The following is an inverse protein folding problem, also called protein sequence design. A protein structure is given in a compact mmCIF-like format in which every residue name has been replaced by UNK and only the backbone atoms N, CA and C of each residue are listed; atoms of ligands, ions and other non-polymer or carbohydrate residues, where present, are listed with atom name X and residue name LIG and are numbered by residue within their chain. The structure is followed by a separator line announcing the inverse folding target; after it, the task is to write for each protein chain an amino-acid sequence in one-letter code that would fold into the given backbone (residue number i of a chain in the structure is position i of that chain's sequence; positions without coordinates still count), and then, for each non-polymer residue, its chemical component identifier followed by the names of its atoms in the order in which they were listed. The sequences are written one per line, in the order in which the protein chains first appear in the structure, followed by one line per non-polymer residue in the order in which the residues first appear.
data_IF_249601834890
#
_entry.id   IF_249601834890
#
_cell.length_a   1.000
_cell.length_b   1.000
_cell.length_c   1.000
_cell.angle_alpha   90.00
_cell.angle_beta   90.00
_cell.angle_gamma   90.00
#
_symmetry.space_group_name_H-M   'P 1'
#
loop_
_entity.id
_entity.type
_entity.pdbx_description
1 polymer ?
#
# COMPACT_ATOMS: atom_id res chain seq x y z
N UNK A 1 -0.92 -3.62 -10.62
CA UNK A 1 0.25 -2.08 -10.86
C UNK A 1 1.40 -2.41 -10.80
N UNK A 2 2.07 -3.22 -9.58
CA UNK A 2 3.42 -3.02 -9.49
C UNK A 2 4.14 -4.61 -10.27
N UNK A 3 3.14 -5.28 -10.93
CA UNK A 3 3.95 -6.21 -12.13
C UNK A 3 3.61 -6.23 -13.40
N UNK A 4 3.39 -4.82 -13.51
CA UNK A 4 3.04 -4.51 -15.09
C UNK A 4 4.16 -3.50 -15.51
N UNK A 5 4.90 -4.28 -16.19
CA UNK A 5 5.84 -3.44 -16.90
C UNK A 5 5.53 -2.07 -18.34
N UNK A 6 4.33 -2.28 -18.40
CA UNK A 6 4.04 -0.77 -19.12
C UNK A 6 2.59 0.16 -17.98
N UNK A 7 3.04 0.19 -17.03
CA UNK A 7 2.54 1.09 -15.78
C UNK A 7 1.52 2.32 -16.37
N UNK A 8 2.53 3.06 -17.47
CA UNK A 8 1.67 4.16 -17.95
C UNK A 8 0.39 4.26 -18.93
N UNK A 9 0.38 2.97 -19.61
CA UNK A 9 -0.76 2.94 -20.73
C UNK A 9 -1.49 2.46 -19.94
N UNK A 10 -0.91 1.49 -18.83
CA UNK A 10 -2.07 0.90 -17.66
C UNK A 10 -3.57 1.73 -17.14
N UNK A 11 -2.07 3.00 -16.77
CA UNK A 11 -2.79 3.96 -15.78
C UNK A 11 -3.73 4.80 -17.28
N UNK A 12 -3.36 5.23 -17.92
CA UNK A 12 -4.28 6.46 -18.92
C UNK A 12 -5.51 5.22 -19.49
N UNK A 13 -5.46 3.72 -19.41
CA UNK A 13 -6.33 3.28 -19.89
C UNK A 13 -7.65 2.66 -19.05
N UNK A 14 -7.37 2.67 -17.61
CA UNK A 14 -8.28 3.27 -16.01
C UNK A 14 -8.66 4.38 -16.46
N UNK A 15 -7.91 5.60 -16.43
CA UNK A 15 -8.73 6.62 -16.67
C UNK A 15 -9.37 6.61 -17.54
N UNK A 16 -9.40 6.81 -18.75
CA UNK A 16 -10.03 6.76 -20.24
C UNK A 16 -11.38 5.86 -19.56
N UNK A 17 -11.67 4.47 -19.39
CA UNK A 17 -12.76 3.87 -18.95
C UNK A 17 -14.32 4.01 -17.59
N UNK A 18 -13.02 5.43 -17.14
CA UNK A 18 -14.16 5.58 -16.32
C UNK A 18 -14.87 6.53 -16.96
N UNK A 19 -15.76 7.05 -15.86
CA UNK A 19 -16.90 8.00 -16.59
C UNK A 19 -16.60 9.43 -15.39
N UNK A 20 -16.73 10.69 -15.76
CA UNK A 20 -16.45 11.94 -14.93
C UNK A 20 -17.09 11.02 -13.32
N UNK A 21 -17.00 11.56 -12.53
CA UNK A 21 -16.76 11.23 -11.08
C UNK A 21 -16.72 10.22 -11.33
N UNK A 22 -16.40 8.89 -11.99
CA UNK A 22 -15.97 7.68 -11.25
C UNK A 22 -15.00 7.58 -10.21
N UNK A 23 -14.95 6.53 -9.81
CA UNK A 23 -13.77 6.27 -8.96
C UNK A 23 -13.08 5.09 -9.42
N UNK A 24 -11.21 5.39 -8.75
CA UNK A 24 -10.21 4.68 -9.43
C UNK A 24 -9.78 3.99 -7.59
N UNK A 25 -9.77 2.94 -7.46
CA UNK A 25 -8.90 2.59 -5.88
C UNK A 25 -8.09 1.54 -6.40
N UNK A 26 -6.83 2.19 -5.57
CA UNK A 26 -5.69 1.58 -6.10
C UNK A 26 -5.06 0.96 -4.96
N UNK A 27 -4.76 -0.17 -4.23
CA UNK A 27 -3.77 -0.57 -3.33
C UNK A 27 -2.64 -1.29 -3.68
N UNK A 28 -1.51 -0.69 -2.97
CA UNK A 28 -0.09 -1.36 -3.51
C UNK A 28 0.74 -1.44 -2.19
N UNK A 29 1.63 -2.14 -2.23
CA UNK A 29 2.73 -2.33 -1.08
C UNK A 29 3.50 -1.31 -0.91
N UNK A 30 3.55 -0.24 0.55
CA UNK A 30 4.61 0.47 1.18
C UNK A 30 5.61 0.10 1.92
N UNK A 31 6.92 0.61 0.85
CA UNK A 31 7.99 0.33 1.27
C UNK A 31 8.18 0.50 2.93
N UNK A 32 8.09 1.49 3.98
CA UNK A 32 8.20 1.41 5.30
C UNK A 32 7.65 -0.02 5.91
N UNK A 33 5.83 -0.15 5.27
CA UNK A 33 5.71 -1.64 5.90
C UNK A 33 6.32 -2.56 5.87
N UNK A 34 6.63 -2.79 4.99
CA UNK A 34 7.47 -4.20 4.30
C UNK A 34 9.26 -3.81 5.63
N UNK A 35 9.18 -2.99 5.28
CA UNK A 35 10.73 -2.66 6.18
C UNK A 35 10.74 -3.30 7.56
N UNK A 36 9.31 -3.13 8.53
CA UNK A 36 9.20 -3.41 9.57
C UNK A 36 8.47 -4.69 9.45
N UNK A 37 7.82 -5.61 8.37
CA UNK A 37 7.45 -6.25 8.37
C UNK A 37 8.88 -6.99 8.60
N UNK A 38 10.00 -7.33 7.66
CA UNK A 38 11.00 -7.87 8.17
C UNK A 38 11.69 -7.87 8.89
N UNK A 39 11.72 -6.65 9.68
CA UNK A 39 12.85 -6.47 10.25
C UNK A 39 11.93 -7.02 11.94
N UNK A 40 10.74 -6.87 12.42
CA UNK A 40 10.13 -6.94 13.81
C UNK A 40 9.33 -8.54 12.96
N UNK A 41 8.21 -8.96 12.23
CA UNK A 41 7.87 -10.08 12.15
C UNK A 41 8.47 -11.23 11.90
N UNK A 42 9.65 -11.59 10.81
CA UNK A 42 10.22 -12.14 10.48
C UNK A 42 11.44 -12.47 11.02
N UNK A 43 11.72 -11.46 11.95
CA UNK A 43 13.13 -11.07 12.78
C UNK A 43 14.47 -11.24 11.67
N UNK A 44 14.30 -10.59 10.79
CA UNK A 44 15.24 -10.25 9.19
C UNK A 44 15.81 -9.11 9.12
N UNK A 45 16.84 -8.24 9.84
CA UNK A 45 16.95 -7.18 9.99
C UNK A 45 17.82 -6.46 8.96
N UNK A 46 18.32 -7.89 8.51
CA UNK A 46 19.24 -7.94 7.41
C UNK A 46 19.00 -7.39 5.93
N UNK A 47 17.40 -8.57 5.77
CA UNK A 47 16.73 -8.26 4.60
C UNK A 47 16.34 -6.57 4.56
N UNK A 48 15.67 -5.95 5.68
CA UNK A 48 15.14 -5.15 6.15
C UNK A 48 16.05 -3.74 5.75
N UNK A 49 17.46 -3.90 6.30
CA UNK A 49 18.68 -3.31 5.70
C UNK A 49 18.55 -2.79 4.44
N UNK A 50 18.79 -4.03 3.55
CA UNK A 50 18.75 -4.16 2.06
C UNK A 50 17.83 -3.27 1.62
N UNK A 51 16.31 -3.59 2.05
CA UNK A 51 15.32 -2.95 1.11
C UNK A 51 14.94 -1.14 1.86
N UNK A 52 16.11 -0.93 2.55
CA UNK A 52 16.10 0.66 2.70
C UNK A 52 17.49 1.17 1.71
N UNK A 53 18.29 0.53 1.90
CA UNK A 53 19.79 1.34 0.91
C UNK A 53 18.92 1.00 -1.06
N UNK A 54 18.48 -0.08 -1.10
CA UNK A 54 17.68 -0.26 -2.77
C UNK A 54 16.76 -0.87 -2.41
N UNK A 55 15.97 -0.06 -3.02
CA UNK A 55 14.22 -0.75 -3.11
C UNK A 55 14.46 -1.71 -4.17
N UNK A 56 15.31 -1.72 -5.09
CA UNK A 56 15.23 -2.49 -6.07
C UNK A 56 15.29 -4.15 -6.03
N UNK A 57 15.63 -4.27 -4.66
CA UNK A 57 16.18 -5.67 -3.83
C UNK A 57 14.69 -6.62 -3.79
N UNK A 58 13.69 -5.31 -3.36
CA UNK A 58 12.49 -6.58 -3.56
C UNK A 58 11.91 -6.98 -5.10
N UNK A 59 12.64 -6.57 -6.17
CA UNK A 59 12.58 -7.02 -7.09
C UNK A 59 13.23 -8.82 -7.34
N UNK A 60 14.43 -8.70 -6.34
CA UNK A 60 14.79 -10.39 -6.40
C UNK A 60 13.80 -11.44 -5.55
N UNK A 61 12.99 -10.95 -4.09
CA UNK A 61 12.82 -11.58 -3.38
C UNK A 61 10.86 -12.14 -4.16
N UNK A 62 10.29 -11.24 -4.93
CA UNK A 62 8.85 -11.25 -4.98
C UNK A 62 8.86 -11.11 -6.51
N UNK A 63 10.00 -11.77 -7.47
CA UNK A 63 9.93 -11.59 -9.04
C UNK A 63 10.10 -9.93 -9.00
N UNK A 64 9.95 -9.83 -10.49
CA UNK A 64 9.99 -8.12 -11.02
C UNK A 64 8.80 -7.34 -10.06
N UNK A 65 8.88 -6.70 -8.84
CA UNK A 65 7.60 -5.98 -8.46
C UNK A 65 8.51 -4.70 -8.01
N UNK A 66 8.04 -3.78 -8.61
CA UNK A 66 8.61 -2.58 -8.92
C UNK A 66 7.90 -1.45 -7.28
N UNK A 67 8.47 -1.23 -6.35
CA UNK A 67 8.10 -0.40 -5.34
C UNK A 67 7.94 0.97 -5.56
N UNK A 68 7.02 1.82 -5.82
CA UNK A 68 7.25 3.49 -6.06
C UNK A 68 5.91 3.73 -4.47
N UNK A 69 6.73 4.87 -4.70
CA UNK A 69 5.83 6.24 -3.52
C UNK A 69 4.52 5.92 -3.87
N UNK A 70 3.56 6.97 -3.22
CA UNK A 70 2.24 7.42 -3.39
C UNK A 70 2.27 8.27 -4.46
N UNK A 71 3.28 9.43 -4.50
CA UNK A 71 3.74 9.86 -5.15
C UNK A 71 4.07 10.02 -6.88
N UNK A 72 4.14 9.09 -7.05
CA UNK A 72 4.40 8.29 -8.25
C UNK A 72 2.91 8.31 -8.92
N UNK A 73 2.10 7.69 -8.32
CA UNK A 73 0.94 7.14 -9.14
C UNK A 73 -0.15 8.67 -8.82
N UNK A 74 0.27 9.80 -7.54
CA UNK A 74 -0.71 11.29 -7.83
C UNK A 74 0.06 11.93 -8.91
N UNK A 75 1.08 11.74 -9.48
CA UNK A 75 1.69 12.37 -10.14
C UNK A 75 1.29 11.81 -11.82
N UNK A 76 1.30 10.75 -11.94
CA UNK A 76 0.67 9.99 -13.34
C UNK A 76 -0.76 9.95 -13.22
N UNK A 77 -1.66 10.28 -12.84
CA UNK A 77 -3.23 10.83 -12.54
C UNK A 77 -3.52 12.36 -12.65
N UNK A 78 -2.56 13.26 -12.69
CA UNK A 78 -2.37 14.58 -12.27
C UNK A 78 -3.41 15.10 -13.27
N UNK A 79 -3.27 14.55 -14.76
CA UNK A 79 -3.97 15.39 -15.70
C UNK A 79 -5.99 14.54 -15.54
N UNK A 80 -5.92 13.91 -15.12
CA UNK A 80 -7.59 13.53 -15.53
C UNK A 80 -8.01 12.89 -14.12
N UNK A 81 -7.21 12.86 -12.82
CA UNK A 81 -7.83 12.69 -11.48
C UNK A 81 -7.86 13.95 -10.48
N UNK A 82 -8.28 13.66 -9.73
CA UNK A 82 -7.90 14.26 -8.02
C UNK A 82 -7.83 12.83 -7.22
N UNK A 83 -7.12 12.97 -6.53
CA UNK A 83 -6.69 11.92 -5.23
C UNK A 83 -7.46 12.21 -4.04
N UNK A 84 -9.08 11.81 -3.77
CA UNK A 84 -9.40 12.26 -2.72
C UNK A 84 -9.20 11.61 -1.39
N UNK A 85 -8.40 10.67 -0.95
CA UNK A 85 -7.88 9.96 0.34
C UNK A 85 -6.84 8.83 -0.20
N UNK A 86 -6.11 8.68 0.91
CA UNK A 86 -5.41 7.31 1.33
C UNK A 86 -5.39 6.67 2.76
N UNK A 87 -5.41 5.59 2.58
CA UNK A 87 -5.42 4.85 3.85
C UNK A 87 -4.27 4.04 3.95
N UNK A 88 -4.35 3.77 4.74
CA UNK A 88 -3.05 2.84 5.36
C UNK A 88 -3.77 1.34 5.80
N UNK A 89 -3.45 0.10 5.24
CA UNK A 89 -4.20 -1.07 5.86
C UNK A 89 -3.27 -1.62 6.42
N UNK A 90 -3.10 -2.63 7.53
CA UNK A 90 -2.40 -3.38 8.22
C UNK A 90 -1.61 -3.06 8.79
N UNK A 91 -1.70 -2.06 9.52
CA UNK A 91 -0.67 -1.31 10.17
C UNK A 91 0.07 -2.10 11.37
N UNK A 92 -0.93 -3.37 11.85
CA UNK A 92 -0.76 -3.79 12.52
C UNK A 92 -0.56 -5.35 12.97
N UNK A 93 -1.65 -5.90 11.77
CA UNK A 93 -1.96 -7.12 12.05
C UNK A 93 -1.42 -7.92 11.34
N UNK A 94 -0.53 -7.78 10.83
CA UNK A 94 0.60 -8.25 9.62
C UNK A 94 2.02 -8.42 10.64
N UNK A 95 2.02 -7.44 12.23
CA UNK A 95 3.44 -7.56 12.60
C UNK A 95 3.47 -8.77 13.51
N UNK A 96 2.16 -8.99 14.36
CA UNK A 96 2.25 -10.15 15.16
C UNK A 96 2.55 -11.32 14.95
N UNK A 97 3.27 -11.75 15.36
CA UNK A 97 3.73 -13.50 15.58
C UNK A 97 3.11 -14.32 15.70
N UNK A 98 2.11 -13.98 16.93
CA UNK A 98 1.27 -14.86 17.38
C UNK A 98 -0.23 -15.84 16.87
N UNK A 99 -0.05 -16.17 15.88
CA UNK A 99 -1.15 -17.01 15.15
C UNK A 99 -2.16 -17.33 15.06
N UNK A 100 -2.46 -18.15 16.67
CA UNK A 100 -3.38 -18.65 17.69
C UNK A 100 -4.29 -17.69 18.20
N UNK A 101 -3.68 -16.47 18.70
CA UNK A 101 -4.68 -15.62 19.01
C UNK A 101 -5.27 -14.78 17.92
N UNK A 102 -4.83 -14.62 16.99
CA UNK A 102 -5.72 -14.35 15.12
C UNK A 102 -7.32 -14.84 15.53
N UNK A 103 -7.32 -15.87 15.95
CA UNK A 103 -8.69 -17.02 15.63
C UNK A 103 -9.75 -16.79 16.18
N UNK A 104 -9.45 -15.72 17.77
CA UNK A 104 -9.78 -15.73 18.45
C UNK A 104 -10.90 -14.20 18.21
N UNK A 105 -12.11 -14.82 18.38
CA UNK A 105 -13.27 -13.05 17.93
C UNK A 105 -12.60 -12.22 19.01
N UNK A 106 -12.73 -12.05 20.05
CA UNK A 106 -12.49 -10.44 20.76
C UNK A 106 -11.37 -9.70 20.31
N UNK A 107 -10.10 -10.75 19.98
CA UNK A 107 -8.94 -9.89 20.14
C UNK A 107 -8.74 -9.83 17.97
N UNK A 108 -9.59 -10.41 17.36
CA UNK A 108 -10.11 -9.98 15.69
C UNK A 108 -10.31 -8.47 15.85
N UNK A 109 -12.41 -8.60 16.45
CA UNK A 109 -12.68 -7.28 16.65
C UNK A 109 -11.96 -6.16 17.44
N UNK A 110 -11.27 -6.28 18.22
CA UNK A 110 -10.21 -4.86 19.26
C UNK A 110 -9.18 -4.74 17.82
N UNK A 111 -8.40 -5.43 17.27
CA UNK A 111 -7.77 -5.45 16.07
C UNK A 111 -8.16 -4.75 14.84
N UNK A 112 -9.42 -5.16 14.60
CA UNK A 112 -9.93 -4.33 13.03
C UNK A 112 -10.54 -3.25 13.74
N UNK A 113 -10.78 -2.63 14.74
CA UNK A 113 -11.48 -1.67 15.54
C UNK A 113 -9.89 -0.59 15.37
N UNK A 114 -8.93 -1.26 15.89
CA UNK A 114 -7.49 -0.57 16.06
C UNK A 114 -7.34 -0.23 14.14
N UNK A 115 -7.52 -1.34 13.38
CA UNK A 115 -7.07 -0.81 12.01
C UNK A 115 -7.61 0.12 11.27
N UNK A 116 -8.96 0.50 11.56
CA UNK A 116 -9.82 1.01 10.60
C UNK A 116 -9.70 2.38 11.41
N UNK A 117 -9.49 3.12 13.02
CA UNK A 117 -8.92 3.91 13.60
C UNK A 117 -7.91 4.59 12.82
N UNK A 118 -6.76 3.76 12.70
CA UNK A 118 -5.34 3.98 12.17
C UNK A 118 -4.91 4.17 10.88
N UNK A 119 -6.36 3.62 10.30
CA UNK A 119 -6.49 3.87 8.45
C UNK A 119 -6.13 5.18 8.25
N UNK A 120 -6.73 6.09 8.87
CA UNK A 120 -6.79 7.47 8.32
C UNK A 120 -5.81 8.44 9.32
N UNK A 121 -4.43 8.31 10.19
CA UNK A 121 -3.36 8.59 10.80
C UNK A 121 -2.51 8.59 10.01
N UNK A 122 -2.04 9.53 9.53
CA UNK A 122 -0.64 9.86 8.92
C UNK A 122 0.48 9.17 9.77
N UNK A 123 0.63 9.01 10.81
CA UNK A 123 1.90 8.35 11.30
C UNK A 123 1.54 6.63 11.37
N UNK A 124 0.43 6.60 10.88
CA UNK A 124 -0.14 5.12 10.53
C UNK A 124 0.00 4.90 9.23
N UNK A 125 -0.37 5.68 8.48
CA UNK A 125 -0.28 5.29 6.87
C UNK A 125 1.12 5.20 6.55
N UNK A 126 2.08 5.77 7.48
CA UNK A 126 3.42 6.02 6.56
C UNK A 126 4.44 4.86 7.11
N UNK A 127 3.56 3.55 7.84
CA UNK A 127 4.48 2.57 8.29
C UNK A 127 3.12 1.18 7.99
N UNK A 128 1.99 1.71 7.36
CA UNK A 128 1.04 0.42 7.21
C UNK A 128 1.87 -0.22 6.05
N UNK A 129 1.44 -2.10 5.92
CA UNK A 129 2.13 -2.67 5.14
C UNK A 129 1.49 -2.12 3.60
N UNK A 130 0.30 -1.51 3.41
CA UNK A 130 -0.46 -1.31 2.28
C UNK A 130 -0.54 0.37 1.97
N UNK A 131 -0.89 0.87 1.25
CA UNK A 131 -1.57 2.07 1.01
C UNK A 131 -2.55 1.77 0.32
N UNK A 132 -3.68 2.50 0.28
CA UNK A 132 -4.83 2.34 -0.56
C UNK A 132 -5.39 3.84 -1.22
N UNK A 133 -5.06 3.97 -1.89
CA UNK A 133 -5.18 5.28 -2.97
C UNK A 133 -6.64 5.04 -3.63
N UNK A 134 -7.67 6.02 -3.56
CA UNK A 134 -8.81 6.88 -4.30
C UNK A 134 -8.86 7.94 -4.58
N UNK A 135 -9.19 7.85 -6.15
CA UNK A 135 -8.99 8.69 -6.83
C UNK A 135 -10.61 8.95 -7.71
N UNK A 136 -10.85 9.91 -8.02
CA UNK A 136 -11.83 10.53 -8.88
C UNK A 136 -11.52 11.22 -9.91
N UNK A 137 -12.24 10.91 -11.07
CA UNK A 137 -11.88 10.92 -12.31
C UNK A 137 -12.73 12.70 -12.44
N UNK A 138 -11.61 13.43 -13.09
CA UNK A 138 -12.51 14.70 -13.05
C UNK A 138 -13.84 15.10 -14.18
N UNK A 139 -14.77 15.96 -13.54
CA UNK A 139 -15.57 15.88 -14.62
C UNK A 139 -15.00 17.25 -15.58
N UNK A 140 -15.87 16.65 -17.22
CA UNK A 140 -15.55 17.51 -18.10
C UNK A 140 -16.54 19.03 -17.98
#
# INVERSE_FOLDING_TARGET
MEYITDKESVIKQLARVLKPEGKLSIIKHNLSGKVISYAVRKDDPKTALELLDDSEALSCLFGKQEVYGNEYLIKMFADEMDLDETYGLRSFFGLSSNDEIKYGDEWYKAMLKLEQKASRMEEYKGIAYFNHLIFTKRGE
#
